data_IF_674180055424
#
_entry.id   IF_674180055424
#
_cell.length_a   1.000
_cell.length_b   1.000
_cell.length_c   1.000
_cell.angle_alpha   90.00
_cell.angle_beta   90.00
_cell.angle_gamma   90.00
#
_symmetry.space_group_name_H-M   'P 1'
#
loop_
_entity.id
_entity.type
_entity.pdbx_description
1 polymer ?
#
# COMPACT_ATOMS: atom_id res chain seq x y z
N UNK A 1 21.31 -14.81 19.31
CA UNK A 1 20.33 -13.59 19.97
C UNK A 1 18.83 -14.27 19.27
N UNK A 2 18.48 -15.24 20.80
CA UNK A 2 17.15 -15.38 19.84
C UNK A 2 16.32 -14.48 19.23
N UNK A 3 15.92 -13.13 19.53
CA UNK A 3 14.93 -11.99 19.38
C UNK A 3 15.64 -11.98 18.26
N UNK A 4 16.68 -11.58 17.20
CA UNK A 4 17.13 -10.98 16.29
C UNK A 4 16.81 -12.22 15.34
N UNK A 5 17.34 -13.65 15.70
CA UNK A 5 16.56 -14.49 15.14
C UNK A 5 15.20 -14.63 14.60
N UNK A 6 14.36 -14.19 15.40
CA UNK A 6 13.35 -14.40 15.05
C UNK A 6 12.90 -13.26 14.39
N UNK A 7 13.15 -12.05 14.06
CA UNK A 7 12.87 -11.13 13.66
C UNK A 7 13.33 -10.95 12.26
N UNK A 8 14.52 -11.53 11.96
CA UNK A 8 15.13 -12.30 10.45
C UNK A 8 14.79 -12.98 10.11
N UNK A 9 14.22 -14.40 10.65
CA UNK A 9 13.68 -15.05 10.13
C UNK A 9 11.86 -14.84 9.74
N UNK A 10 11.25 -14.47 10.48
CA UNK A 10 10.33 -14.21 10.04
C UNK A 10 9.57 -13.03 8.77
N UNK A 11 10.85 -11.95 8.52
CA UNK A 11 11.41 -11.22 7.72
C UNK A 11 11.57 -12.21 6.46
N UNK A 12 12.60 -13.03 6.62
CA UNK A 12 12.62 -14.32 5.34
C UNK A 12 11.50 -14.96 5.09
N UNK A 13 11.69 -15.90 5.93
CA UNK A 13 9.65 -16.19 5.49
C UNK A 13 8.77 -15.65 4.69
N UNK A 14 8.91 -14.19 5.89
CA UNK A 14 7.64 -13.82 4.87
C UNK A 14 8.20 -12.67 3.51
N UNK A 15 8.93 -12.50 3.03
CA UNK A 15 9.21 -12.51 1.72
C UNK A 15 9.29 -13.91 0.83
N UNK A 16 9.75 -14.46 1.49
CA UNK A 16 9.64 -16.21 0.47
C UNK A 16 7.63 -16.70 0.06
N UNK A 17 7.49 -16.12 1.05
CA UNK A 17 5.78 -16.16 1.29
C UNK A 17 4.73 -15.18 0.42
N UNK A 18 5.69 -14.36 0.19
CA UNK A 18 4.88 -12.60 -0.13
C UNK A 18 5.11 -13.48 -2.08
N UNK A 19 6.40 -13.53 -2.46
CA UNK A 19 6.81 -14.16 -4.00
C UNK A 19 5.73 -15.47 -4.26
N UNK A 20 5.34 -16.61 -3.05
CA UNK A 20 4.42 -17.29 -3.68
C UNK A 20 3.19 -16.63 -4.24
N UNK A 21 2.58 -16.01 -2.56
CA UNK A 21 1.49 -15.53 -3.21
C UNK A 21 1.10 -14.61 -4.36
N UNK A 22 2.72 -13.63 -4.61
CA UNK A 22 2.23 -12.84 -5.96
C UNK A 22 2.03 -14.16 -7.12
N UNK A 23 2.35 -15.19 -7.12
CA UNK A 23 2.03 -16.28 -8.57
C UNK A 23 0.62 -16.55 -8.38
N UNK A 24 -0.25 -16.44 -7.44
CA UNK A 24 -1.40 -16.84 -7.01
C UNK A 24 -1.09 -18.74 -6.35
N UNK A 25 -0.34 -18.69 -5.65
CA UNK A 25 -0.27 -20.14 -5.20
C UNK A 25 -0.56 -19.93 -3.76
N UNK A 26 0.01 -20.99 -3.30
CA UNK A 26 0.08 -21.67 -1.59
C UNK A 26 1.17 -22.69 -1.27
N UNK A 27 1.78 -22.38 -0.03
CA UNK A 27 2.63 -23.55 0.21
C UNK A 27 1.74 -25.24 0.67
N UNK A 28 0.87 -24.87 0.67
CA UNK A 28 0.05 -26.40 1.42
C UNK A 28 -0.35 -26.08 3.05
N UNK A 29 0.61 -25.08 3.76
CA UNK A 29 -0.16 -25.23 5.01
C UNK A 29 -1.34 -24.31 5.47
N UNK A 30 -0.77 -23.27 6.25
CA UNK A 30 -2.38 -22.38 7.57
C UNK A 30 -2.46 -21.49 6.71
N UNK A 31 -1.26 -21.10 5.37
CA UNK A 31 -1.70 -20.08 4.66
C UNK A 31 -3.26 -20.61 3.32
N UNK A 32 -3.63 -21.98 3.30
CA UNK A 32 -4.78 -22.21 2.68
C UNK A 32 -6.16 -22.11 3.30
N UNK A 33 -5.82 -21.90 4.89
CA UNK A 33 -6.89 -21.75 5.56
C UNK A 33 -6.90 -19.95 5.65
N UNK A 34 -5.25 -19.10 5.62
CA UNK A 34 -6.19 -17.88 5.87
C UNK A 34 -6.53 -17.48 3.92
N UNK A 35 -6.52 -18.28 3.08
CA UNK A 35 -6.88 -17.79 1.61
C UNK A 35 -8.32 -17.82 2.15
N UNK A 36 -9.20 -19.25 2.70
CA UNK A 36 -10.01 -19.18 2.44
C UNK A 36 -10.90 -18.33 4.01
N UNK A 37 -10.19 -17.64 5.02
CA UNK A 37 -10.83 -16.84 5.39
C UNK A 37 -10.94 -15.31 4.49
N UNK A 38 -10.06 -15.36 3.67
CA UNK A 38 -10.30 -13.95 2.68
C UNK A 38 -11.33 -14.21 1.52
N UNK A 39 -11.39 -15.64 0.99
CA UNK A 39 -12.69 -15.67 0.32
C UNK A 39 -14.13 -15.26 1.18
N UNK A 40 -14.29 -15.86 3.03
CA UNK A 40 -15.21 -15.03 4.04
C UNK A 40 -15.25 -14.01 4.06
N UNK A 41 -14.09 -13.17 3.59
CA UNK A 41 -13.68 -11.69 4.27
C UNK A 41 -13.00 -10.96 3.21
N UNK A 42 -13.77 -10.49 1.94
CA UNK A 42 -12.41 -10.21 0.78
C UNK A 42 -11.65 -8.71 1.06
N UNK A 43 -12.55 -7.99 2.07
CA UNK A 43 -11.70 -6.56 2.69
C UNK A 43 -10.39 -7.15 3.36
N UNK A 44 -10.03 -7.97 3.97
CA UNK A 44 -8.93 -8.50 4.56
C UNK A 44 -7.49 -9.20 3.76
N UNK A 45 -6.13 -8.32 4.20
CA UNK A 45 -5.42 -8.23 3.54
C UNK A 45 -4.72 -9.31 3.60
N UNK A 46 -3.95 -9.81 3.12
CA UNK A 46 -3.54 -11.34 2.76
C UNK A 46 -2.55 -11.71 4.10
N UNK A 47 -1.56 -10.83 4.94
CA UNK A 47 -0.93 -11.01 6.14
C UNK A 47 -1.57 -10.94 7.11
N UNK A 48 -2.61 -9.81 7.07
CA UNK A 48 -3.50 -10.33 8.61
C UNK A 48 -4.40 -11.50 8.56
N UNK A 49 -4.46 -12.08 7.45
CA UNK A 49 -5.55 -13.85 7.53
C UNK A 49 -4.31 -14.26 7.89
N UNK A 50 -3.37 -14.47 7.45
CA UNK A 50 -1.98 -15.47 7.92
C UNK A 50 -2.09 -15.05 9.46
N UNK A 51 -1.67 -14.19 10.03
CA UNK A 51 -1.65 -13.56 10.95
C UNK A 51 -2.48 -13.85 12.10
N UNK A 52 -4.08 -13.81 11.64
CA UNK A 52 -4.92 -14.57 12.52
C UNK A 52 -5.19 -15.87 12.70
N UNK A 53 -4.32 -16.94 11.41
CA UNK A 53 -4.47 -18.04 11.35
C UNK A 53 -3.33 -18.87 12.66
N UNK A 54 -2.35 -18.18 12.16
CA UNK A 54 -0.61 -18.37 13.32
C UNK A 54 -0.85 -17.77 14.34
N UNK A 55 -1.89 -16.29 15.01
CA UNK A 55 -2.12 -16.13 16.47
C UNK A 55 -3.00 -17.89 17.03
N UNK A 56 -4.06 -18.41 16.68
CA UNK A 56 -4.34 -19.68 16.94
C UNK A 56 -3.62 -20.62 17.40
N UNK A 57 -2.80 -20.79 16.12
CA UNK A 57 -2.14 -22.07 16.61
C UNK A 57 -0.84 -21.80 17.29
N UNK A 58 -0.35 -20.32 17.48
CA UNK A 58 0.58 -19.74 18.57
C UNK A 58 -0.28 -19.98 20.18
N UNK A 59 -1.33 -19.38 20.09
CA UNK A 59 -2.57 -19.69 21.40
C UNK A 59 -2.25 -20.80 21.87
N UNK A 60 -2.88 -22.19 20.94
CA UNK A 60 -3.14 -23.46 21.01
C UNK A 60 -1.82 -23.99 21.27
N UNK A 61 -0.57 -24.05 20.81
CA UNK A 61 0.63 -24.72 21.60
C UNK A 61 1.19 -23.94 22.67
N UNK A 62 0.85 -22.58 23.38
CA UNK A 62 0.74 -22.47 24.75
C UNK A 62 0.13 -23.58 25.44
N UNK A 63 -1.24 -23.92 25.54
CA UNK A 63 -1.67 -24.55 26.19
C UNK A 63 -1.78 -25.94 26.27
N UNK A 64 -0.77 -26.47 24.95
CA UNK A 64 -0.41 -28.18 25.05
C UNK A 64 1.20 -27.88 25.22
N UNK A 65 1.98 -26.98 25.08
CA UNK A 65 3.29 -27.05 25.66
C UNK A 65 4.08 -26.41 26.98
N UNK A 66 2.99 -25.64 27.39
CA UNK A 66 3.42 -24.66 28.35
C UNK A 66 4.26 -23.59 28.41
N UNK A 67 4.80 -23.43 27.25
CA UNK A 67 6.59 -22.78 27.02
C UNK A 67 5.84 -21.02 26.95
N UNK A 68 5.36 -20.25 27.61
CA UNK A 68 4.91 -18.80 27.66
C UNK A 68 6.43 -18.23 26.64
N UNK A 69 7.26 -18.41 27.20
CA UNK A 69 8.69 -17.38 26.37
C UNK A 69 8.80 -17.94 24.59
N UNK A 70 8.39 -19.14 24.50
CA UNK A 70 8.40 -19.83 23.04
C UNK A 70 7.52 -19.10 22.50
N UNK A 71 6.75 -18.77 22.72
CA UNK A 71 4.94 -18.34 22.16
C UNK A 71 5.49 -16.67 22.18
N UNK A 72 6.36 -16.03 23.02
CA UNK A 72 6.36 -14.46 22.67
C UNK A 72 7.22 -14.20 21.33
N UNK A 73 7.97 -15.22 21.37
CA UNK A 73 9.10 -15.27 20.55
C UNK A 73 8.42 -15.59 18.74
N UNK A 74 7.38 -16.51 19.20
CA UNK A 74 6.77 -16.54 17.84
C UNK A 74 5.80 -15.52 17.35
N UNK A 75 4.90 -15.09 18.44
CA UNK A 75 4.36 -13.50 18.18
C UNK A 75 5.27 -12.42 17.38
N UNK A 76 6.33 -12.16 17.59
CA UNK A 76 7.38 -11.27 17.36
C UNK A 76 7.66 -12.08 15.59
N UNK A 77 8.07 -12.87 15.51
CA UNK A 77 8.20 -13.90 14.13
C UNK A 77 6.93 -13.71 13.09
N UNK A 78 5.77 -13.76 13.88
CA UNK A 78 4.48 -13.77 13.24
C UNK A 78 4.24 -12.13 12.35
N UNK A 79 4.36 -11.34 13.99
CA UNK A 79 4.07 -9.54 12.97
C UNK A 79 5.51 -9.08 12.28
N UNK A 80 6.31 -10.01 11.95
CA UNK A 80 8.00 -9.74 11.14
C UNK A 80 7.46 -10.33 10.08
N UNK A 81 6.70 -11.51 9.61
CA UNK A 81 6.35 -11.94 8.72
C UNK A 81 4.94 -11.37 7.93
N UNK A 82 4.06 -10.99 9.07
CA UNK A 82 3.01 -10.30 7.77
C UNK A 82 3.24 -8.85 7.96
N UNK A 83 4.15 -7.95 8.25
CA UNK A 83 4.93 -6.97 7.47
C UNK A 83 5.84 -6.83 6.23
N UNK A 84 6.04 -7.89 6.09
CA UNK A 84 7.07 -8.51 4.94
C UNK A 84 5.81 -8.81 3.78
N UNK A 85 4.97 -9.55 4.38
CA UNK A 85 3.94 -10.17 3.15
C UNK A 85 3.16 -8.73 3.03
N UNK A 86 2.78 -8.18 3.35
CA UNK A 86 1.76 -6.92 3.30
C UNK A 86 2.40 -5.90 2.43
N UNK A 87 3.56 -5.93 3.08
CA UNK A 87 4.97 -4.66 2.13
C UNK A 87 4.89 -5.16 0.86
N UNK A 88 5.30 -6.08 0.75
CA UNK A 88 5.65 -6.73 -0.39
C UNK A 88 4.27 -6.63 -1.73
N UNK A 89 3.31 -7.38 -0.88
CA UNK A 89 2.28 -7.70 -2.06
C UNK A 89 1.55 -6.38 -2.37
N UNK A 90 1.08 -5.51 -1.29
CA UNK A 90 0.23 -4.29 -1.37
C UNK A 90 1.45 -3.19 -1.48
N UNK A 91 2.58 -3.02 -0.76
CA UNK A 91 3.51 -1.59 -1.16
C UNK A 91 4.07 -1.52 -2.23
N UNK A 92 3.89 -2.19 -3.42
CA UNK A 92 4.24 -2.07 -4.58
C UNK A 92 3.09 -1.46 -5.35
N UNK A 93 2.24 -1.29 -4.97
CA UNK A 93 1.24 -0.48 -5.73
C UNK A 93 0.27 0.52 -5.33
N UNK A 94 0.93 1.10 -3.87
CA UNK A 94 1.04 2.34 -3.37
C UNK A 94 1.05 3.71 -4.60
N UNK A 95 0.10 4.19 -4.46
CA UNK A 95 0.30 5.52 -5.07
C UNK A 95 -0.10 6.36 -4.40
N UNK A 96 -0.31 7.44 -4.91
CA UNK A 96 -0.23 9.19 -4.23
C UNK A 96 -1.36 9.69 -5.07
N UNK A 97 -2.75 10.39 -5.28
CA UNK A 97 -3.47 11.01 -5.17
C UNK A 97 -2.90 12.43 -5.08
N UNK A 98 -2.53 13.48 -6.11
CA UNK A 98 -2.20 14.68 -5.56
C UNK A 98 -3.15 15.69 -6.03
N UNK A 99 -3.74 16.55 -4.95
CA UNK A 99 -4.59 17.69 -5.17
C UNK A 99 -4.27 18.94 -5.18
N UNK A 100 -3.62 19.66 -6.35
CA UNK A 100 -3.27 21.13 -6.51
C UNK A 100 -3.84 22.41 -6.66
N UNK A 101 -4.31 23.31 -5.98
CA UNK A 101 -4.94 24.19 -5.72
C UNK A 101 -3.86 25.64 -6.25
N UNK A 102 -4.04 26.11 -7.50
CA UNK A 102 -2.92 26.95 -7.99
C UNK A 102 -3.64 28.08 -9.30
N UNK A 103 -3.52 29.07 -9.54
CA UNK A 103 -3.36 29.75 -10.73
C UNK A 103 -3.44 29.33 -11.78
N UNK A 104 -2.23 28.40 -11.66
CA UNK A 104 -1.19 27.86 -12.38
C UNK A 104 -1.52 26.90 -13.35
N UNK A 105 -2.44 26.09 -12.65
CA UNK A 105 -2.58 24.74 -13.15
C UNK A 105 -2.93 24.20 -14.45
N UNK A 106 -3.21 25.14 -15.66
CA UNK A 106 -3.33 24.42 -16.53
C UNK A 106 -1.71 24.47 -17.19
N UNK A 107 -0.72 24.81 -17.12
CA UNK A 107 0.69 24.69 -17.21
C UNK A 107 1.26 23.59 -16.13
N UNK A 108 1.35 23.56 -15.01
CA UNK A 108 1.38 22.32 -14.25
C UNK A 108 1.39 21.07 -15.35
N UNK A 109 -0.35 20.76 -14.96
CA UNK A 109 -0.93 19.82 -15.93
C UNK A 109 -0.22 19.25 -17.18
N UNK A 110 -0.01 20.50 -18.12
CA UNK A 110 0.66 19.79 -19.17
C UNK A 110 1.89 19.39 -18.78
N UNK A 111 3.21 20.21 -18.15
CA UNK A 111 4.22 19.52 -17.76
C UNK A 111 4.48 18.16 -17.04
N UNK A 112 3.18 17.70 -16.54
CA UNK A 112 3.20 16.53 -15.77
C UNK A 112 2.66 15.45 -17.06
N UNK A 113 2.06 15.80 -17.99
CA UNK A 113 1.56 15.07 -19.07
C UNK A 113 2.72 14.56 -19.85
N UNK A 114 3.58 15.83 -19.99
CA UNK A 114 4.61 15.60 -21.27
C UNK A 114 5.72 15.40 -20.61
N UNK A 115 5.68 15.37 -19.49
CA UNK A 115 7.43 14.76 -18.73
C UNK A 115 6.87 13.08 -17.89
N UNK A 116 5.45 13.17 -17.52
CA UNK A 116 5.74 11.47 -16.60
C UNK A 116 4.58 10.72 -17.53
N UNK A 117 4.13 11.23 -18.86
CA UNK A 117 2.89 10.23 -19.12
C UNK A 117 1.50 9.95 -18.40
N UNK A 118 1.40 11.02 -17.38
CA UNK A 118 0.41 10.82 -16.33
C UNK A 118 -1.14 11.63 -16.67
N UNK A 119 -2.40 10.92 -16.91
CA UNK A 119 -3.48 11.56 -17.29
C UNK A 119 -3.67 12.26 -15.81
N UNK A 120 -4.29 13.40 -16.20
CA UNK A 120 -4.65 14.75 -15.11
C UNK A 120 -5.86 15.33 -15.12
N UNK A 121 -6.87 15.41 -14.22
CA UNK A 121 -8.25 15.83 -14.02
C UNK A 121 -8.61 17.19 -13.55
N UNK A 122 -9.44 18.04 -14.63
CA UNK A 122 -9.86 19.46 -13.41
C UNK A 122 -11.01 19.17 -12.90
N UNK A 123 -11.28 19.93 -11.68
CA UNK A 123 -12.20 20.22 -11.31
C UNK A 123 -12.78 21.40 -11.25
N UNK A 124 -13.82 22.02 -11.41
CA UNK A 124 -14.15 23.74 -11.21
C UNK A 124 -14.36 23.56 -9.48
N UNK A 125 -13.53 24.79 -8.99
CA UNK A 125 -13.52 24.81 -7.81
C UNK A 125 -13.97 26.16 -6.84
N UNK A 126 -14.55 26.26 -6.33
CA UNK A 126 -15.04 27.69 -5.56
C UNK A 126 -14.38 27.82 -3.84
N UNK A 127 -13.26 29.25 -4.29
CA UNK A 127 -13.00 29.14 -2.92
C UNK A 127 -13.44 29.42 -1.48
N UNK A 128 -13.87 28.82 -0.33
CA UNK A 128 -14.62 28.92 0.33
C UNK A 128 -14.90 29.89 1.02
N UNK A 129 -13.35 30.70 1.08
CA UNK A 129 -13.34 32.20 1.93
C UNK A 129 -13.22 32.96 0.86
N UNK A 130 -12.79 32.71 -0.27
CA UNK A 130 -12.53 34.31 -0.97
C UNK A 130 -13.70 34.55 -2.28
N UNK A 131 -14.64 33.20 -2.30
CA UNK A 131 -15.60 33.14 -3.67
C UNK A 131 -15.42 33.21 -4.77
N UNK A 132 -13.73 33.29 -4.99
CA UNK A 132 -13.51 33.19 -6.37
C UNK A 132 -13.56 31.44 -6.92
N UNK A 133 -14.26 31.37 -8.51
CA UNK A 133 -14.02 30.27 -9.08
C UNK A 133 -13.04 30.16 -9.60
N UNK A 134 -12.35 28.57 -9.83
CA UNK A 134 -11.00 28.41 -10.31
C UNK A 134 -10.84 27.00 -10.30
N UNK A 135 -10.17 26.24 -11.20
CA UNK A 135 -9.90 25.04 -11.34
C UNK A 135 -9.08 24.44 -10.34
N UNK A 136 -9.46 23.46 -9.47
CA UNK A 136 -8.46 22.38 -8.76
C UNK A 136 -7.55 21.20 -9.61
N UNK A 137 -6.79 20.94 -9.78
CA UNK A 137 -6.28 19.86 -10.67
C UNK A 137 -5.66 18.93 -9.56
N UNK A 138 -6.09 17.46 -10.33
CA UNK A 138 -5.86 16.01 -9.35
C UNK A 138 -4.99 15.43 -10.37
N UNK A 139 -4.02 14.55 -10.16
CA UNK A 139 -3.39 13.36 -10.73
C UNK A 139 -2.92 12.55 -9.76
N UNK A 140 -2.91 11.02 -10.36
CA UNK A 140 -2.65 10.36 -9.73
C UNK A 140 -1.09 9.76 -10.25
N UNK A 141 -0.43 9.23 -9.40
CA UNK A 141 1.13 9.07 -9.81
C UNK A 141 1.09 7.91 -8.92
N UNK A 142 2.98 7.06 -8.67
CA UNK A 142 3.32 6.53 -7.83
C UNK A 142 4.03 7.12 -6.88
N UNK A 143 4.02 6.51 -6.17
CA UNK A 143 4.81 7.27 -5.14
C UNK A 143 6.50 7.40 -5.40
N UNK A 144 6.98 7.16 -5.89
CA UNK A 144 8.68 7.43 -6.32
C UNK A 144 7.99 8.23 -7.40
N UNK A 145 7.14 8.44 -7.92
CA UNK A 145 6.97 10.16 -8.84
C UNK A 145 6.54 11.07 -8.55
N UNK A 146 6.09 11.17 -6.97
CA UNK A 146 5.59 12.21 -6.48
C UNK A 146 6.95 13.56 -6.25
N UNK A 147 7.94 13.26 -6.12
CA UNK A 147 9.11 14.00 -6.09
C UNK A 147 9.25 15.07 -7.34
N UNK A 148 9.10 14.46 -9.04
CA UNK A 148 9.34 14.86 -10.05
C UNK A 148 7.71 16.22 -9.57
N UNK A 149 6.31 15.74 -9.28
CA UNK A 149 5.36 16.44 -9.75
C UNK A 149 5.94 17.35 -8.71
N UNK A 150 6.11 17.47 -7.85
CA UNK A 150 6.42 18.28 -6.57
C UNK A 150 7.59 19.58 -7.04
N UNK A 151 8.51 18.76 -7.93
CA UNK A 151 9.56 19.78 -8.74
C UNK A 151 8.62 20.74 -9.74
N UNK A 152 7.89 19.56 -10.44
CA UNK A 152 7.16 20.94 -11.63
C UNK A 152 6.30 22.28 -10.77
N UNK A 153 5.36 21.28 -9.88
CA UNK A 153 4.94 22.78 -9.15
C UNK A 153 5.77 23.55 -8.15
N UNK A 154 6.92 23.64 -8.01
CA UNK A 154 7.41 24.75 -7.24
C UNK A 154 8.47 25.33 -8.18
N UNK A 155 8.47 25.07 -9.53
CA UNK A 155 8.71 25.67 -11.03
C UNK A 155 7.80 26.53 -11.54
N UNK A 156 6.78 26.12 -11.33
CA UNK A 156 5.68 26.50 -11.85
C UNK A 156 4.91 28.04 -10.82
N UNK A 157 4.15 27.42 -9.48
CA UNK A 157 4.15 28.26 -8.65
C UNK A 157 4.88 27.62 -7.23
N UNK A 158 5.40 28.10 -6.34
CA UNK A 158 5.81 27.81 -5.17
C UNK A 158 5.03 27.88 -3.78
N UNK A 159 3.94 29.24 -4.61
CA UNK A 159 2.78 29.25 -3.67
C UNK A 159 1.40 28.28 -3.67
N UNK A 160 1.48 27.26 -4.36
CA UNK A 160 0.62 26.42 -4.94
C UNK A 160 0.24 25.71 -3.62
N UNK A 161 -1.29 25.61 -3.36
CA UNK A 161 -1.25 24.46 -2.23
C UNK A 161 -1.83 22.93 -2.48
N UNK A 162 -1.06 22.06 -1.83
CA UNK A 162 -1.47 20.85 -2.37
C UNK A 162 -1.04 20.28 -1.57
N UNK A 163 -2.19 18.99 -1.65
CA UNK A 163 -2.91 17.78 -1.03
C UNK A 163 -2.39 16.28 -1.24
N UNK A 164 -1.60 15.72 -0.70
CA UNK A 164 -0.90 14.51 -0.88
C UNK A 164 -2.05 13.32 -0.46
N UNK A 165 -2.77 12.49 -1.12
CA UNK A 165 -3.44 11.29 -0.78
C UNK A 165 -3.00 10.05 -0.79
N UNK A 166 -2.37 9.31 0.02
CA UNK A 166 -1.89 8.20 -0.03
C UNK A 166 -2.86 7.40 -0.42
N UNK A 167 -2.81 6.66 -1.48
CA UNK A 167 -3.98 5.58 -2.01
C UNK A 167 -3.48 4.15 -1.56
N UNK A 168 -4.96 3.05 -1.38
CA UNK A 168 -4.43 1.71 -0.96
C UNK A 168 -4.06 0.89 -2.56
N UNK A 169 -4.61 1.33 -3.61
CA UNK A 169 -4.78 0.55 -4.42
C UNK A 169 -5.02 1.58 -5.59
N UNK A 170 -4.69 1.40 -7.14
CA UNK A 170 -4.99 2.63 -8.06
C UNK A 170 -4.39 1.36 -9.68
N UNK A 171 -5.59 1.79 -10.09
CA UNK A 171 -5.84 1.09 -11.18
C UNK A 171 -5.76 1.51 -12.62
N UNK A 172 -5.73 1.43 -13.47
CA UNK A 172 -5.88 2.01 -15.27
C UNK A 172 -4.42 1.76 -15.82
N UNK A 173 -4.16 2.64 -16.72
CA UNK A 173 -3.16 2.96 -17.81
C UNK A 173 -2.45 3.72 -16.91
N UNK A 174 -1.19 2.91 -16.77
CA UNK A 174 -0.21 3.49 -16.37
C UNK A 174 0.47 2.32 -15.00
N UNK A 175 -0.71 2.06 -14.28
CA UNK A 175 -0.86 1.31 -12.99
C UNK A 175 -0.96 -0.04 -13.18
N UNK A 176 -0.25 -0.78 -11.91
CA UNK A 176 -0.29 -2.48 -12.21
C UNK A 176 -2.14 -2.63 -11.75
N UNK A 177 -2.56 -3.65 -13.06
CA UNK A 177 -3.69 -4.25 -12.67
C UNK A 177 -4.96 -3.68 -13.11
N UNK A 178 -5.60 -4.69 -13.97
CA UNK A 178 -7.31 -4.53 -14.39
C UNK A 178 -8.05 -4.97 -13.37
N UNK A 179 -8.57 -4.12 -12.61
CA UNK A 179 -9.64 -3.87 -11.82
C UNK A 179 -10.49 -5.27 -12.14
N UNK A 180 -11.10 -5.66 -13.50
CA UNK A 180 -11.91 -5.91 -14.06
C UNK A 180 -11.06 -8.08 -13.43
N UNK A 181 -10.32 -8.37 -13.30
CA UNK A 181 -9.65 -9.06 -12.38
C UNK A 181 -9.81 -9.82 -10.79
N UNK A 182 -10.33 -8.98 -10.18
CA UNK A 182 -10.79 -9.23 -8.86
C UNK A 182 -12.21 -9.57 -9.15
#
# INVERSE_FOLDING_TARGET
DRLISCGFGGIFVGVGMALIFMRNSTTGGGDILAKLLQKLCPYMQTGYAIMLVDFVIVGASVLVFGEIEAALYGIISIVCTTQAVDTLLYGMNKGSLITIHSEKNEEIAREIMETMDRGTTFYKSIGGYSGKEGLTLTCAVDRKQFHVVKEIIDRHDPRAFVIVSPTKETYGEGFIGDYRKL
#
